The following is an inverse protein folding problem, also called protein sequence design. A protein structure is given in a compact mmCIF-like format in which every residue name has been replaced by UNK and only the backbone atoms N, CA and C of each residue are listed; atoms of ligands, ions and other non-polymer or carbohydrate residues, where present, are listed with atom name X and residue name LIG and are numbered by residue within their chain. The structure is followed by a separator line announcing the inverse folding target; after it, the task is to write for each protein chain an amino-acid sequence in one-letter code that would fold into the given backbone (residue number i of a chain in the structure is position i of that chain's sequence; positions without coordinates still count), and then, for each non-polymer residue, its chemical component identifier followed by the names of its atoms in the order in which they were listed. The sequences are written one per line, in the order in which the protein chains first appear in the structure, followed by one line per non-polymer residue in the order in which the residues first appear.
data_IF_777255014343
#
_entry.id   IF_777255014343
#
_cell.length_a   1.000
_cell.length_b   1.000
_cell.length_c   1.000
_cell.angle_alpha   90.00
_cell.angle_beta   90.00
_cell.angle_gamma   90.00
#
_symmetry.space_group_name_H-M   'P 1'
#
loop_
_entity.id
_entity.type
_entity.pdbx_description
1 polymer ?
#
# COMPACT_ATOMS: atom_id res chain seq x y z
N UNK A 1 -74.11 -28.06 -15.84
CA UNK A 1 -74.56 -29.06 -14.78
C UNK A 1 -73.02 -28.76 -14.33
N UNK A 2 -72.71 -28.54 -12.76
CA UNK A 2 -71.37 -28.63 -12.27
C UNK A 2 -70.53 -26.78 -12.34
N UNK A 3 -70.55 -26.71 -11.37
CA UNK A 3 -69.88 -25.75 -11.01
C UNK A 3 -68.74 -25.72 -10.12
N UNK A 4 -67.66 -25.07 -10.77
CA UNK A 4 -66.55 -25.08 -9.73
C UNK A 4 -66.16 -23.77 -9.39
N UNK A 5 -66.29 -23.35 -7.76
CA UNK A 5 -65.63 -22.58 -7.41
C UNK A 5 -64.03 -21.75 -7.19
N UNK A 6 -63.76 -20.86 -7.69
CA UNK A 6 -62.84 -20.36 -7.72
C UNK A 6 -62.44 -19.16 -6.11
N UNK A 7 -61.19 -20.39 -5.47
CA UNK A 7 -60.42 -19.99 -4.43
C UNK A 7 -59.48 -18.85 -4.63
N UNK A 8 -59.88 -17.34 -4.27
CA UNK A 8 -58.77 -16.41 -4.45
C UNK A 8 -57.63 -16.56 -3.32
N UNK A 9 -56.28 -16.96 -3.73
CA UNK A 9 -55.21 -16.83 -2.99
C UNK A 9 -54.46 -15.40 -3.34
N UNK A 10 -54.69 -14.30 -1.91
CA UNK A 10 -53.91 -13.66 -1.91
C UNK A 10 -52.40 -14.04 -1.65
N UNK A 11 -51.35 -12.91 -2.97
CA UNK A 11 -49.82 -13.40 -2.52
C UNK A 11 -49.80 -12.61 -1.04
N UNK A 12 -48.76 -13.25 -0.41
CA UNK A 12 -48.27 -12.30 1.15
C UNK A 12 -46.95 -11.73 0.15
N UNK A 13 -47.16 -10.49 0.83
CA UNK A 13 -45.76 -8.86 0.40
C UNK A 13 -44.47 -9.43 1.34
N UNK A 14 -43.95 -10.39 0.94
CA UNK A 14 -42.53 -10.52 2.09
C UNK A 14 -41.57 -9.06 1.34
N UNK A 15 -41.57 -8.07 2.67
CA UNK A 15 -40.91 -6.96 2.30
C UNK A 15 -39.51 -7.46 2.28
N UNK A 16 -38.87 -7.01 1.28
CA UNK A 16 -37.39 -6.89 1.25
C UNK A 16 -36.78 -5.99 1.62
N UNK A 17 -35.99 -6.15 2.61
CA UNK A 17 -34.75 -5.64 3.63
C UNK A 17 -34.19 -5.28 2.17
N UNK A 18 -33.77 -3.77 2.25
CA UNK A 18 -32.98 -3.17 1.30
C UNK A 18 -31.53 -3.65 1.87
N UNK A 19 -30.60 -3.89 1.39
CA UNK A 19 -29.20 -4.21 1.53
C UNK A 19 -28.54 -3.24 2.67
N UNK A 20 -28.90 -1.58 2.35
CA UNK A 20 -28.37 -0.55 2.57
C UNK A 20 -28.51 -0.77 4.54
N UNK A 21 -30.10 -0.97 4.65
CA UNK A 21 -30.99 -0.79 6.46
C UNK A 21 -29.77 -2.37 6.63
N UNK A 22 -29.63 -3.28 6.35
CA UNK A 22 -28.45 -4.50 6.66
C UNK A 22 -27.17 -4.28 7.21
N UNK A 23 -26.80 -2.98 6.75
CA UNK A 23 -25.83 -2.87 6.27
C UNK A 23 -25.37 -1.58 8.00
N UNK A 24 -26.79 -0.31 7.99
CA UNK A 24 -26.61 0.20 8.73
C UNK A 24 -26.77 0.09 9.96
N UNK A 25 -27.67 -1.10 10.25
CA UNK A 25 -28.28 -1.90 11.73
C UNK A 25 -26.28 -2.85 12.05
N UNK A 26 -25.71 -3.58 11.08
CA UNK A 26 -24.43 -3.90 11.55
C UNK A 26 -23.23 -2.99 12.05
N UNK A 27 -23.22 -1.37 11.60
CA UNK A 27 -22.79 -0.45 12.18
C UNK A 27 -22.51 -0.24 13.29
N UNK A 28 -24.17 0.18 13.42
CA UNK A 28 -24.78 0.75 14.91
C UNK A 28 -24.35 -0.58 16.16
N UNK A 29 -24.54 -1.70 15.73
CA UNK A 29 -24.06 -2.67 17.13
C UNK A 29 -22.65 -2.84 17.54
N UNK A 30 -22.19 -2.48 15.98
CA UNK A 30 -20.31 -2.55 16.20
C UNK A 30 -19.89 -1.57 17.10
N UNK A 31 -20.67 -0.24 16.71
CA UNK A 31 -20.33 1.07 17.49
C UNK A 31 -20.87 0.67 18.67
N UNK A 32 -22.04 0.14 19.24
CA UNK A 32 -22.63 -0.11 20.83
C UNK A 32 -21.47 -1.06 21.32
N UNK A 33 -21.03 -1.81 20.61
CA UNK A 33 -20.22 -2.62 21.22
C UNK A 33 -18.89 -2.39 21.68
N UNK A 34 -18.33 -1.19 21.05
CA UNK A 34 -17.25 -0.73 21.31
C UNK A 34 -17.21 0.38 22.22
N UNK A 35 -18.24 1.51 22.38
CA UNK A 35 -19.03 2.11 23.30
C UNK A 35 -19.17 1.41 24.73
N UNK A 36 -19.97 0.45 24.93
CA UNK A 36 -19.78 -0.67 26.71
C UNK A 36 -18.70 -1.01 26.38
N UNK A 37 -17.44 -1.23 25.96
CA UNK A 37 -16.19 -1.04 26.24
C UNK A 37 -15.18 0.36 26.61
N UNK A 38 -15.50 1.04 26.75
CA UNK A 38 -15.08 2.60 27.34
C UNK A 38 -14.44 3.24 26.21
N UNK A 39 -14.32 2.33 24.63
CA UNK A 39 -13.45 2.98 23.66
C UNK A 39 -14.59 3.93 22.66
N UNK A 40 -13.98 5.58 23.02
CA UNK A 40 -13.91 6.74 22.41
C UNK A 40 -14.02 6.56 21.22
N UNK A 41 -14.54 6.60 19.77
CA UNK A 41 -14.45 7.27 18.45
C UNK A 41 -15.12 7.88 18.07
N UNK A 42 -15.03 9.34 19.21
CA UNK A 42 -15.18 10.59 18.13
C UNK A 42 -14.40 11.01 17.71
N UNK A 43 -14.81 12.06 16.66
CA UNK A 43 -14.03 12.52 15.97
C UNK A 43 -12.70 13.55 16.62
N UNK A 44 -13.40 14.08 17.82
CA UNK A 44 -12.17 15.01 18.78
C UNK A 44 -12.08 14.46 20.06
N UNK A 45 -11.97 12.78 20.41
CA UNK A 45 -10.78 12.03 21.27
C UNK A 45 -9.95 12.32 21.05
N UNK A 46 -9.04 12.66 22.15
CA UNK A 46 -7.07 13.10 21.91
C UNK A 46 -7.15 11.81 21.92
N UNK A 47 -6.85 11.54 20.53
CA UNK A 47 -5.96 10.26 20.62
C UNK A 47 -4.61 10.48 21.14
N UNK A 48 -4.04 9.61 22.53
CA UNK A 48 -3.25 9.99 23.74
C UNK A 48 -2.41 9.37 22.78
N UNK A 49 -1.11 10.34 22.32
CA UNK A 49 -0.01 9.91 21.80
C UNK A 49 0.40 8.99 22.44
N UNK A 50 0.38 7.91 21.81
CA UNK A 50 1.20 6.45 21.98
C UNK A 50 2.49 6.86 22.20
N UNK A 51 3.55 6.38 22.93
CA UNK A 51 4.94 7.17 23.66
C UNK A 51 5.81 6.74 22.54
N UNK A 52 6.55 7.13 22.05
CA UNK A 52 7.57 6.52 20.77
C UNK A 52 8.12 5.38 21.41
N UNK A 53 8.02 4.68 20.81
CA UNK A 53 9.21 2.89 21.18
C UNK A 53 10.51 3.98 21.76
N UNK A 54 11.37 3.23 22.36
CA UNK A 54 12.42 3.83 22.28
C UNK A 54 13.99 3.21 20.69
N UNK A 55 13.83 2.06 20.75
CA UNK A 55 14.13 1.21 19.53
C UNK A 55 13.37 1.49 18.82
N UNK A 56 12.71 2.07 17.54
CA UNK A 56 12.21 2.11 16.46
C UNK A 56 12.68 3.94 16.56
N UNK A 57 12.59 4.53 17.58
CA UNK A 57 13.50 6.15 18.07
C UNK A 57 14.67 6.07 16.88
N UNK A 58 15.47 5.03 18.02
CA UNK A 58 16.82 4.89 17.64
C UNK A 58 17.26 4.94 16.11
N UNK A 59 16.25 3.71 15.74
CA UNK A 59 16.92 3.85 14.45
C UNK A 59 16.59 4.46 13.53
N UNK A 60 15.37 5.36 13.83
CA UNK A 60 14.91 6.74 12.42
C UNK A 60 15.74 7.61 13.09
N UNK A 61 16.19 8.32 14.38
CA UNK A 61 17.09 9.29 14.34
C UNK A 61 18.50 8.91 14.32
N UNK A 62 18.76 7.28 13.58
CA UNK A 62 20.47 7.29 12.99
C UNK A 62 20.38 7.51 11.27
N UNK A 63 19.24 7.17 10.96
CA UNK A 63 18.90 7.68 9.55
C UNK A 63 18.70 8.89 9.32
N UNK A 64 17.86 10.00 10.24
CA UNK A 64 17.93 10.91 10.07
C UNK A 64 19.56 11.82 10.10
N UNK A 65 19.95 11.48 11.34
CA UNK A 65 21.97 12.06 11.40
C UNK A 65 22.57 11.76 10.36
N UNK A 66 22.27 10.73 9.53
CA UNK A 66 22.87 10.64 8.00
C UNK A 66 22.77 11.33 7.05
N UNK A 67 21.44 11.36 6.68
CA UNK A 67 20.85 11.79 5.65
C UNK A 67 20.07 13.45 5.80
N UNK A 68 20.14 13.57 6.93
CA UNK A 68 19.36 15.17 7.04
C UNK A 68 18.01 15.51 6.35
N UNK A 69 17.88 16.91 5.80
CA UNK A 69 17.16 16.58 4.91
C UNK A 69 16.58 16.03 3.65
N UNK A 70 17.40 15.23 3.47
CA UNK A 70 17.49 14.33 2.04
C UNK A 70 16.02 13.51 2.43
N UNK A 71 16.05 13.03 3.81
CA UNK A 71 15.02 11.79 4.31
C UNK A 71 13.75 13.06 4.84
N UNK A 72 12.65 12.35 5.43
CA UNK A 72 11.70 12.84 5.45
C UNK A 72 11.09 11.49 6.71
N UNK A 73 11.33 11.28 8.01
CA UNK A 73 10.48 10.50 8.88
C UNK A 73 9.14 11.01 8.97
N UNK A 74 8.58 10.29 8.43
CA UNK A 74 6.73 10.10 8.45
C UNK A 74 5.98 9.55 9.79
N UNK A 75 6.27 8.71 10.24
CA UNK A 75 6.12 7.84 11.27
C UNK A 75 7.08 7.35 11.95
N UNK A 76 6.73 7.62 13.48
CA UNK A 76 7.62 5.85 14.04
C UNK A 76 6.96 6.05 15.16
N UNK A 77 6.37 4.17 14.95
CA UNK A 77 5.22 3.46 16.16
C UNK A 77 6.02 1.94 15.97
N UNK A 78 5.09 1.55 17.46
CA UNK A 78 5.18 0.52 18.12
C UNK A 78 5.50 -0.28 16.65
N UNK A 79 6.76 -1.54 16.39
CA UNK A 79 7.13 -2.15 15.41
C UNK A 79 6.99 -1.55 13.86
N UNK A 80 7.07 -0.55 13.63
CA UNK A 80 6.81 0.27 12.55
C UNK A 80 7.54 1.86 12.26
N UNK A 81 8.15 1.52 11.02
CA UNK A 81 9.21 2.90 10.98
C UNK A 81 9.03 3.29 9.74
N UNK A 82 8.17 4.76 9.37
CA UNK A 82 8.27 5.01 7.69
C UNK A 82 9.28 6.08 7.18
N UNK A 83 10.31 5.64 6.22
CA UNK A 83 10.70 7.00 6.11
C UNK A 83 10.84 7.38 4.46
N UNK A 84 10.56 8.27 4.22
CA UNK A 84 10.58 8.48 2.69
C UNK A 84 11.46 9.75 1.93
N UNK A 85 12.04 9.74 1.00
CA UNK A 85 13.01 9.83 0.41
C UNK A 85 12.97 10.37 -1.40
N UNK A 86 13.82 11.55 -1.75
CA UNK A 86 13.51 11.29 -3.27
C UNK A 86 14.16 10.39 -4.31
N UNK A 87 13.84 10.16 -5.29
CA UNK A 87 14.34 9.10 -5.74
C UNK A 87 15.63 8.68 -6.29
N UNK A 88 16.01 10.09 -6.35
CA UNK A 88 17.71 10.41 -6.62
C UNK A 88 18.36 9.77 -5.27
N UNK A 89 18.34 9.77 -3.85
CA UNK A 89 18.42 9.49 -2.76
C UNK A 89 18.06 8.35 -2.36
N UNK A 90 17.51 7.32 -3.05
CA UNK A 90 17.52 6.14 -2.23
C UNK A 90 18.25 5.04 -2.23
N UNK A 91 18.66 4.85 -3.38
CA UNK A 91 19.90 3.86 -2.88
C UNK A 91 20.85 3.86 -2.27
N UNK A 92 21.25 5.08 -2.03
CA UNK A 92 22.28 5.34 -0.69
C UNK A 92 21.75 5.42 0.84
N UNK A 93 20.30 5.90 0.40
CA UNK A 93 19.76 5.78 2.26
C UNK A 93 19.30 3.98 2.10
N UNK A 94 19.12 2.74 0.82
CA UNK A 94 18.72 1.52 0.81
C UNK A 94 20.22 0.82 1.32
N UNK A 95 21.21 1.29 0.78
CA UNK A 95 22.39 0.97 1.09
C UNK A 95 22.43 0.98 2.72
N UNK A 96 22.36 2.51 2.91
CA UNK A 96 22.76 2.41 4.75
C UNK A 96 21.83 1.59 5.57
N UNK A 97 20.44 1.20 5.18
CA UNK A 97 19.41 0.32 6.09
C UNK A 97 20.17 -0.43 5.72
N UNK A 98 20.60 -1.23 4.95
CA UNK A 98 21.16 -2.72 5.14
C UNK A 98 22.71 -3.01 5.30
N UNK A 99 23.66 -1.94 5.79
CA UNK A 99 24.87 -2.06 5.73
C UNK A 99 24.92 -1.81 7.36
N UNK A 100 24.37 -0.78 7.74
CA UNK A 100 24.43 -0.20 8.80
C UNK A 100 23.10 -0.38 10.13
N UNK A 101 22.20 -0.72 9.65
CA UNK A 101 21.27 -0.99 10.49
C UNK A 101 20.54 -2.61 10.37
N UNK A 102 21.08 -3.26 9.11
CA UNK A 102 21.24 -5.16 9.32
C UNK A 102 19.87 -5.20 8.69
N UNK A 103 18.70 -4.30 8.08
CA UNK A 103 17.34 -4.67 7.05
C UNK A 103 18.09 -5.22 6.00
N UNK A 104 18.37 -6.75 6.16
CA UNK A 104 19.13 -7.09 5.37
C UNK A 104 17.64 -7.99 3.58
N UNK A 105 16.54 -8.05 3.81
CA UNK A 105 15.69 -8.07 3.14
C UNK A 105 14.38 -7.06 3.22
N UNK A 106 14.01 -7.36 1.88
CA UNK A 106 12.57 -6.99 1.47
C UNK A 106 11.42 -8.37 1.52
N UNK A 107 10.39 -7.79 2.33
CA UNK A 107 9.50 -8.50 2.48
C UNK A 107 8.36 -7.94 1.27
N UNK A 108 8.33 -6.94 0.79
CA UNK A 108 7.34 -6.72 -0.48
C UNK A 108 7.88 -4.71 -0.72
N UNK A 109 7.36 -5.17 -2.30
CA UNK A 109 7.19 -3.81 -2.49
C UNK A 109 5.81 -3.19 -3.14
N UNK A 110 5.54 -2.00 -3.09
CA UNK A 110 4.03 -2.12 -3.20
C UNK A 110 4.07 -0.56 -4.17
N UNK A 111 3.16 -0.34 -5.33
CA UNK A 111 2.92 1.13 -5.37
C UNK A 111 1.84 1.69 -5.31
N UNK A 112 1.18 2.86 -4.99
CA UNK A 112 0.52 3.82 -4.79
C UNK A 112 0.25 4.85 -5.55
N UNK A 113 -1.22 4.82 -6.37
CA UNK A 113 -1.12 5.51 -7.37
C UNK A 113 -2.19 7.02 -6.79
N UNK A 114 -1.78 8.45 -7.17
CA UNK A 114 -1.77 9.47 -6.92
C UNK A 114 -2.54 10.54 -7.47
N UNK A 115 -3.61 10.21 -8.11
CA UNK A 115 -3.83 10.97 -10.09
C UNK A 115 -3.47 12.21 -9.49
N UNK A 116 -4.26 12.54 -8.38
CA UNK A 116 -4.50 14.45 -8.20
C UNK A 116 -3.00 15.03 -8.23
N UNK A 117 -1.91 14.25 -7.37
CA UNK A 117 -1.05 14.97 -7.24
C UNK A 117 0.25 14.75 -8.58
N UNK A 118 -0.29 13.49 -9.71
CA UNK A 118 0.67 13.16 -10.42
C UNK A 118 1.58 12.59 -9.70
N UNK A 119 1.34 11.62 -9.46
CA UNK A 119 2.90 10.40 -8.85
C UNK A 119 2.42 9.55 -8.36
N UNK A 120 3.16 8.52 -8.61
CA UNK A 120 3.17 7.09 -8.20
C UNK A 120 3.98 6.90 -6.84
N UNK A 121 3.62 6.61 -5.67
CA UNK A 121 4.59 5.92 -4.86
C UNK A 121 4.65 4.37 -4.91
N UNK A 122 6.37 4.31 -4.32
CA UNK A 122 7.04 3.26 -4.57
C UNK A 122 7.28 2.61 -3.15
N UNK A 123 6.97 1.68 -2.27
CA UNK A 123 6.85 1.47 -1.00
C UNK A 123 7.70 0.15 -0.83
N UNK A 124 9.25 0.18 -0.28
CA UNK A 124 10.03 -0.78 0.37
C UNK A 124 9.42 -1.32 1.46
N UNK A 125 8.52 -2.71 1.98
CA UNK A 125 8.89 -2.63 3.41
C UNK A 125 9.99 -4.10 3.57
N UNK A 126 10.73 -3.16 4.83
CA UNK A 126 12.17 -3.63 5.09
C UNK A 126 12.18 -4.45 6.69
N UNK A 127 12.60 -5.68 6.54
CA UNK A 127 12.83 -6.54 7.78
C UNK A 127 14.40 -7.14 7.35
N UNK A 128 14.50 -8.32 8.81
CA UNK A 128 15.56 -8.84 8.79
C UNK A 128 15.38 -10.42 8.66
N UNK A 129 16.10 -11.86 8.20
CA UNK A 129 16.65 -12.95 8.73
C UNK A 129 17.18 -13.37 9.35
N UNK A 130 18.53 -12.26 9.29
CA UNK A 130 19.67 -12.02 10.37
C UNK A 130 19.23 -11.93 11.79
N UNK A 131 18.73 -10.60 12.03
CA UNK A 131 18.40 -10.49 13.24
C UNK A 131 16.73 -10.35 13.56
N UNK A 132 16.55 -11.78 14.99
CA UNK A 132 15.47 -11.63 15.34
C UNK A 132 14.64 -10.63 15.67
N UNK A 133 14.93 -10.03 16.41
CA UNK A 133 14.52 -8.50 16.75
C UNK A 133 13.98 -7.47 15.82
N UNK A 134 14.95 -7.54 14.55
CA UNK A 134 14.62 -6.42 13.24
C UNK A 134 13.36 -6.86 12.45
N UNK A 135 13.14 -8.47 12.47
CA UNK A 135 11.93 -9.16 11.59
C UNK A 135 10.89 -8.79 12.33
N UNK A 136 10.58 -8.44 13.68
CA UNK A 136 9.40 -8.30 13.79
C UNK A 136 9.34 -6.49 13.90
N UNK A 137 10.22 -5.68 13.68
CA UNK A 137 10.36 -4.22 12.97
C UNK A 137 10.37 -3.94 12.06
N UNK A 138 9.38 -3.62 11.30
CA UNK A 138 9.48 -3.03 9.94
C UNK A 138 9.62 -1.68 9.50
N UNK A 139 10.62 -1.64 8.88
CA UNK A 139 10.59 -0.44 8.19
C UNK A 139 10.67 -0.37 6.69
N UNK A 140 9.79 0.71 6.46
CA UNK A 140 9.37 1.13 5.12
C UNK A 140 10.03 2.31 4.43
N UNK A 141 10.41 1.94 3.50
CA UNK A 141 11.08 3.04 2.83
C UNK A 141 10.35 3.38 1.48
N UNK A 142 9.93 4.51 1.16
CA UNK A 142 9.07 4.90 -0.01
C UNK A 142 9.99 6.39 -0.88
N UNK A 143 9.58 6.35 -1.79
CA UNK A 143 9.73 6.77 -2.92
C UNK A 143 8.94 7.49 -3.75
N UNK A 144 8.86 8.60 -4.55
CA UNK A 144 7.59 9.37 -5.38
C UNK A 144 8.17 9.57 -6.71
N UNK A 145 7.46 9.26 -7.48
CA UNK A 145 8.29 9.06 -9.20
C UNK A 145 7.13 9.77 -10.07
N UNK A 146 7.18 10.26 -10.60
CA UNK A 146 5.77 11.49 -11.54
C UNK A 146 5.32 10.44 -12.25
N UNK A 147 4.47 10.82 -11.97
CA UNK A 147 2.71 9.74 -12.79
C UNK A 147 2.79 10.34 -14.75
N UNK A 148 3.21 9.40 -15.75
CA UNK A 148 2.30 9.80 -16.79
C UNK A 148 1.27 9.91 -17.07
N UNK A 149 0.48 10.34 -17.62
CA UNK A 149 -1.10 9.86 -17.77
C UNK A 149 -1.07 8.86 -18.94
N UNK A 150 -0.18 9.04 -20.08
CA UNK A 150 0.02 7.76 -20.83
C UNK A 150 1.57 7.04 -20.53
N UNK A 151 1.69 6.08 -19.85
CA UNK A 151 2.45 5.33 -19.72
C UNK A 151 3.51 4.90 -20.89
N UNK A 152 4.72 5.00 -20.86
CA UNK A 152 5.72 4.69 -22.00
C UNK A 152 6.78 4.30 -21.03
N UNK A 153 7.00 3.01 -20.55
CA UNK A 153 8.00 2.73 -19.69
C UNK A 153 9.24 2.59 -20.36
N UNK A 154 10.30 2.51 -19.70
CA UNK A 154 11.76 3.45 -20.22
C UNK A 154 11.62 4.63 -20.77
N UNK A 155 10.56 5.38 -21.17
CA UNK A 155 10.93 6.24 -22.00
C UNK A 155 10.03 7.28 -21.45
N UNK A 156 9.29 7.39 -20.54
CA UNK A 156 8.89 8.05 -19.76
C UNK A 156 9.62 8.65 -18.20
N UNK A 157 8.91 10.02 -17.75
CA UNK A 157 9.58 9.84 -16.61
C UNK A 157 9.22 9.48 -15.31
N UNK A 158 8.23 8.44 -15.91
CA UNK A 158 7.35 7.42 -14.11
C UNK A 158 9.13 6.52 -14.31
N UNK A 159 10.13 6.68 -13.58
CA UNK A 159 11.01 5.66 -13.57
C UNK A 159 12.02 6.20 -12.03
N UNK A 160 12.74 4.99 -11.37
CA UNK A 160 13.53 5.27 -10.38
C UNK A 160 14.77 4.25 -10.19
N UNK A 161 15.52 4.73 -9.48
CA UNK A 161 16.53 3.30 -9.30
C UNK A 161 16.07 1.85 -9.07
N UNK A 162 15.99 0.47 -9.28
CA UNK A 162 16.26 -0.46 -8.88
C UNK A 162 17.05 -0.63 -8.24
N UNK A 163 16.42 -1.08 -6.80
CA UNK A 163 17.19 -1.65 -5.51
C UNK A 163 17.59 -3.17 -5.23
N UNK A 164 17.70 -3.72 -6.48
CA UNK A 164 18.19 -5.19 -6.86
C UNK A 164 19.32 -5.34 -6.65
N UNK A 165 20.23 -4.12 -6.33
CA UNK A 165 21.55 -4.86 -6.11
C UNK A 165 21.82 -4.51 -4.55
N UNK A 166 20.54 -3.95 -3.95
CA UNK A 166 21.05 -3.56 -2.10
C UNK A 166 20.07 -5.00 -1.77
N UNK A 167 18.63 -5.39 -2.44
CA UNK A 167 18.13 -6.67 -1.71
C UNK A 167 17.49 -7.48 -2.83
N UNK A 168 17.90 -8.16 -3.03
CA UNK A 168 17.94 -9.45 -3.88
C UNK A 168 16.41 -9.90 -3.98
N UNK A 169 15.16 -9.71 -3.10
CA UNK A 169 14.27 -10.01 -3.24
C UNK A 169 13.15 -9.52 -4.04
N UNK A 170 13.62 -8.41 -4.20
CA UNK A 170 12.86 -7.17 -4.82
C UNK A 170 12.34 -7.76 -6.10
N UNK A 171 13.47 -8.61 -6.84
CA UNK A 171 13.38 -9.00 -8.15
C UNK A 171 11.73 -9.17 -8.98
N UNK A 172 11.06 -9.74 -8.17
CA UNK A 172 9.99 -9.79 -8.81
C UNK A 172 8.96 -9.15 -8.36
N UNK A 173 9.23 -8.17 -7.42
CA UNK A 173 8.44 -7.48 -6.67
C UNK A 173 8.69 -5.98 -7.09
N UNK A 174 9.77 -5.74 -7.97
CA UNK A 174 9.85 -4.32 -8.77
C UNK A 174 9.15 -4.52 -10.00
N UNK A 175 8.85 -5.88 -10.59
CA UNK A 175 7.85 -6.22 -11.93
C UNK A 175 7.01 -6.42 -11.60
N UNK A 176 6.58 -6.42 -10.30
CA UNK A 176 4.93 -6.36 -10.22
C UNK A 176 4.45 -5.11 -10.73
N UNK A 177 5.52 -4.10 -9.52
CA UNK A 177 4.76 -2.61 -9.91
C UNK A 177 5.23 -1.99 -11.27
N UNK A 178 6.35 -2.39 -12.06
CA UNK A 178 6.20 -2.18 -13.52
C UNK A 178 5.55 -2.17 -14.02
N UNK A 179 4.95 -3.27 -13.84
CA UNK A 179 3.13 -4.31 -14.75
C UNK A 179 2.38 -3.47 -14.34
N UNK A 180 1.74 -3.19 -13.22
CA UNK A 180 0.79 -3.03 -12.70
C UNK A 180 1.14 -1.46 -12.17
N UNK A 181 1.60 -0.64 -12.32
CA UNK A 181 1.62 0.83 -12.27
C UNK A 181 2.18 1.64 -13.43
N UNK A 182 3.20 0.78 -13.73
CA UNK A 182 3.96 1.37 -14.80
C UNK A 182 5.17 2.20 -14.81
N UNK A 183 6.33 1.81 -13.32
CA UNK A 183 7.19 2.06 -12.77
C UNK A 183 8.46 1.47 -13.90
N UNK A 184 9.03 2.19 -14.31
CA UNK A 184 10.65 1.68 -14.68
C UNK A 184 11.29 1.61 -13.66
N UNK A 185 12.45 0.51 -13.53
CA UNK A 185 13.07 0.09 -12.92
C UNK A 185 14.83 0.43 -13.50
N UNK A 186 15.56 1.84 -13.40
CA UNK A 186 16.80 1.46 -13.87
C UNK A 186 17.79 0.25 -13.61
N UNK A 187 18.22 -0.08 -14.39
CA UNK A 187 19.39 -1.18 -13.51
C UNK A 187 18.56 -2.40 -13.40
N UNK A 188 17.50 -2.87 -13.32
CA UNK A 188 16.72 -3.92 -13.27
C UNK A 188 16.97 -4.51 -14.13
N UNK A 189 17.70 -6.16 -13.44
CA UNK A 189 18.03 -7.16 -14.67
C UNK A 189 16.72 -7.73 -15.93
N UNK A 190 15.54 -7.16 -15.31
CA UNK A 190 14.48 -7.79 -16.16
C UNK A 190 13.24 -7.12 -15.95
N UNK A 191 13.04 -6.32 -16.52
CA UNK A 191 12.12 -5.31 -16.88
C UNK A 191 10.28 -6.06 -17.81
N UNK A 192 10.71 -7.05 -17.81
CA UNK A 192 9.87 -8.10 -18.63
C UNK A 192 8.34 -7.89 -17.82
N UNK A 193 7.25 -7.75 -18.27
CA UNK A 193 5.70 -8.92 -17.63
C UNK A 193 5.81 -9.75 -16.90
N UNK A 194 5.34 -9.96 -15.75
CA UNK A 194 5.24 -10.99 -14.77
C UNK A 194 3.99 -11.83 -14.87
N UNK A 195 3.05 -11.15 -14.88
CA UNK A 195 1.81 -11.68 -14.36
C UNK A 195 0.28 -11.39 -15.55
N UNK A 196 0.58 -10.42 -16.03
CA UNK A 196 -0.57 -9.83 -17.39
C UNK A 196 0.00 -10.98 -18.67
N UNK A 197 -0.79 -10.93 -19.75
CA UNK A 197 -0.60 -11.71 -20.74
C UNK A 197 0.19 -10.95 -21.53
N UNK A 198 0.82 -11.51 -22.81
CA UNK A 198 1.72 -10.66 -23.46
C UNK A 198 1.34 -9.71 -24.57
N UNK A 199 -0.70 -10.18 -24.60
CA UNK A 199 -1.50 -9.03 -25.66
C UNK A 199 -2.49 -7.96 -25.12
N UNK A 200 -1.82 -7.81 -23.39
CA UNK A 200 -2.67 -6.95 -22.57
C UNK A 200 -2.25 -5.63 -22.82
N UNK A 201 -3.01 -4.64 -23.32
CA UNK A 201 -3.07 -3.45 -24.05
C UNK A 201 -2.45 -2.03 -23.03
N UNK A 202 -1.99 -1.86 -22.66
CA UNK A 202 -1.38 -0.30 -22.45
C UNK A 202 -1.40 0.52 -21.15
N UNK A 203 -2.72 0.05 -20.24
CA UNK A 203 -2.73 0.78 -19.26
C UNK A 203 -2.45 -0.40 -18.28
N UNK A 204 -1.90 -0.09 -17.07
CA UNK A 204 -1.28 -0.22 -15.88
C UNK A 204 -2.09 -0.79 -14.73
N UNK A 205 -3.06 -2.31 -14.42
CA UNK A 205 -4.13 -2.23 -13.82
C UNK A 205 -4.52 -1.56 -12.46
N UNK A 206 -3.25 -1.07 -12.20
CA UNK A 206 -3.73 -0.60 -10.92
C UNK A 206 -3.47 0.61 -10.44
N UNK A 207 -3.75 1.35 -11.70
CA UNK A 207 -3.47 2.76 -11.90
C UNK A 207 -4.98 3.25 -11.18
N UNK A 208 -5.79 3.97 -10.67
CA UNK A 208 -7.17 4.81 -10.44
C UNK A 208 -7.97 5.10 -11.63
N UNK A 209 -7.45 5.10 -13.22
CA UNK A 209 -8.15 5.64 -13.82
C UNK A 209 -7.91 4.35 -15.35
N UNK A 210 -7.44 3.20 -14.98
CA UNK A 210 -7.80 1.81 -15.23
C UNK A 210 -9.24 1.34 -15.72
N UNK A 211 -9.91 1.37 -16.96
CA UNK A 211 -11.09 1.49 -17.28
C UNK A 211 -11.25 -0.19 -18.29
N UNK A 212 -12.11 -1.21 -17.48
CA UNK A 212 -12.19 -2.57 -18.20
C UNK A 212 -12.59 -2.36 -19.63
N UNK A 213 -12.29 -2.63 -20.85
CA UNK A 213 -13.11 -2.10 -22.03
C UNK A 213 -14.09 -3.09 -21.70
N UNK A 214 -15.12 -2.52 -22.02
CA UNK A 214 -16.81 -3.34 -22.05
C UNK A 214 -17.51 -3.51 -20.89
N UNK A 215 -17.15 -3.00 -20.14
CA UNK A 215 -18.11 -2.97 -18.93
C UNK A 215 -18.57 -1.43 -19.25
#
# INVERSE_FOLDING_TARGET
MSSETEKDEQPSETAATSSEDVESQSKDETKKSYEEKGIDFSPDSPVRPKPIPEFEKSISDKIASKFGSKINVDYVRPSRIRVSTKKEDILAVAFFIRDELGYDHAESVSGVDYPDSKEIEVVYHLGSYTDDKLATHVLTLATRVPREEIPNPGKDSTRMTSLREVFYSVEFHERECFEMFGVYFEGHPDNRRLLLPEDWADIPPFRKDFKIKGR
#
